data_IF_268642535141
#
_entry.id   IF_268642535141
#
_cell.length_a   1.000
_cell.length_b   1.000
_cell.length_c   1.000
_cell.angle_alpha   90.00
_cell.angle_beta   90.00
_cell.angle_gamma   90.00
#
_symmetry.space_group_name_H-M   'P 1'
#
loop_
_entity.id
_entity.type
_entity.pdbx_description
1 polymer ?
#
# COMPACT_ATOMS: atom_id res chain seq x y z
N UNK A 1 11.41 -13.16 -1.22
CA UNK A 1 10.22 -14.33 -1.41
C UNK A 1 9.34 -13.03 -2.13
N UNK A 2 8.23 -13.37 -3.38
CA UNK A 2 7.52 -12.24 -3.72
C UNK A 2 6.22 -12.76 -2.87
N UNK A 3 5.40 -11.37 -2.66
CA UNK A 3 4.36 -11.68 -2.07
C UNK A 3 2.81 -12.05 -2.91
N UNK A 4 2.55 -12.87 -3.25
CA UNK A 4 1.49 -13.11 -3.89
C UNK A 4 0.75 -12.22 -4.69
N UNK A 5 -0.17 -11.20 -3.53
CA UNK A 5 -1.11 -10.82 -3.56
C UNK A 5 -1.30 -9.16 -4.24
N UNK A 6 0.58 -9.09 -4.45
CA UNK A 6 0.98 -7.70 -4.96
C UNK A 6 1.61 -8.03 -6.73
N UNK A 7 1.62 -9.56 -6.86
CA UNK A 7 1.56 -9.85 -8.41
C UNK A 7 0.95 -8.63 -9.38
N UNK A 8 1.80 -8.50 -10.48
CA UNK A 8 1.77 -7.16 -11.41
C UNK A 8 1.08 -6.00 -10.74
N UNK A 9 1.41 -5.46 -9.73
CA UNK A 9 1.21 -4.23 -9.09
C UNK A 9 2.56 -3.75 -8.81
N UNK A 10 2.52 -2.11 -9.74
CA UNK A 10 3.60 -1.39 -9.41
C UNK A 10 3.54 -0.73 -8.22
N UNK A 11 4.98 -1.04 -7.59
CA UNK A 11 4.65 -1.07 -5.97
C UNK A 11 5.18 0.51 -6.13
N UNK A 12 6.41 0.93 -6.60
CA UNK A 12 6.80 2.59 -7.06
C UNK A 12 6.26 3.67 -7.44
N UNK A 13 5.02 3.29 -7.97
CA UNK A 13 3.70 4.30 -8.67
C UNK A 13 2.56 3.62 -7.52
N UNK A 14 2.34 2.99 -6.46
CA UNK A 14 1.22 2.92 -5.53
C UNK A 14 1.62 3.79 -4.57
N UNK A 15 0.35 5.22 -4.67
CA UNK A 15 0.23 5.78 -3.57
C UNK A 15 -0.12 5.64 -2.30
N UNK A 16 0.53 5.89 -1.07
CA UNK A 16 0.07 6.07 0.32
C UNK A 16 -0.82 7.42 0.44
N UNK A 17 -2.23 6.74 1.17
CA UNK A 17 -3.20 7.74 1.45
C UNK A 17 -3.85 8.03 2.76
N UNK A 18 -2.99 6.78 3.49
CA UNK A 18 -3.07 6.91 5.08
C UNK A 18 -2.38 5.36 5.83
N UNK A 19 -2.27 5.49 6.99
CA UNK A 19 -2.23 4.25 7.33
C UNK A 19 -2.90 4.07 8.84
N UNK A 20 -2.83 3.23 9.54
CA UNK A 20 -3.75 2.66 10.85
C UNK A 20 -3.53 1.47 11.50
N UNK A 21 -3.06 1.65 12.35
CA UNK A 21 -2.59 0.17 13.70
C UNK A 21 -3.73 0.24 14.66
N UNK A 22 -3.98 -0.81 14.65
CA UNK A 22 -4.58 -1.39 15.85
C UNK A 22 -4.85 -3.19 16.43
N UNK A 23 -5.55 -3.32 17.38
CA UNK A 23 -4.85 -4.49 17.94
C UNK A 23 -4.91 -5.67 16.58
N UNK A 24 -3.77 -5.99 16.79
CA UNK A 24 -3.45 -7.03 15.52
C UNK A 24 -3.43 -6.48 13.75
N UNK A 25 -3.52 -5.96 14.01
CA UNK A 25 -3.71 -5.24 12.34
C UNK A 25 -2.79 -3.83 12.17
N UNK A 26 -2.07 -3.94 10.98
CA UNK A 26 -1.90 -2.59 10.13
C UNK A 26 -2.14 -2.74 8.91
N UNK A 27 -3.06 -1.24 8.71
CA UNK A 27 -3.76 -1.13 7.10
C UNK A 27 -2.80 -0.17 6.67
N UNK A 28 -2.30 -0.02 5.59
CA UNK A 28 -2.23 0.80 4.69
C UNK A 28 -3.41 1.03 3.62
N UNK A 29 -3.79 2.30 3.63
CA UNK A 29 -5.14 3.33 2.46
C UNK A 29 -3.75 3.50 1.25
N UNK A 30 -4.16 2.83 0.26
CA UNK A 30 -3.26 3.23 -1.40
C UNK A 30 -4.11 3.70 -2.40
N UNK A 31 -3.44 4.07 -3.57
CA UNK A 31 -3.60 4.29 -4.67
C UNK A 31 -3.38 3.35 -5.29
N UNK A 32 -3.78 1.91 -5.64
CA UNK A 32 -2.67 1.34 -6.17
C UNK A 32 -2.45 1.06 -7.84
N UNK A 33 -0.97 1.08 -8.46
CA UNK A 33 -0.97 0.96 -9.53
C UNK A 33 -0.84 -0.05 -10.35
N UNK A 34 -1.78 -0.56 -11.15
CA UNK A 34 -2.03 -1.63 -11.95
C UNK A 34 -1.34 -2.06 -12.89
N UNK A 35 -0.25 -2.90 -13.17
CA UNK A 35 0.20 -3.19 -14.51
C UNK A 35 -1.09 -3.91 -15.42
N UNK A 36 -1.02 -3.54 -17.14
CA UNK A 36 -1.93 -3.99 -17.65
C UNK A 36 -2.29 -5.56 -17.63
N UNK A 37 -0.87 -6.35 -16.96
CA UNK A 37 -1.48 -7.52 -16.79
C UNK A 37 -2.15 -8.16 -15.75
N UNK A 38 -2.72 -7.03 -15.05
CA UNK A 38 -3.23 -7.61 -13.64
C UNK A 38 -5.02 -7.53 -14.01
N UNK A 39 -5.53 -8.34 -13.80
CA UNK A 39 -6.83 -9.14 -14.26
C UNK A 39 -7.33 -7.73 -14.07
N UNK A 40 -7.80 -7.27 -12.96
CA UNK A 40 -8.73 -6.01 -12.67
C UNK A 40 -8.59 -4.65 -13.13
N UNK A 41 -6.86 -4.84 -14.10
CA UNK A 41 -6.30 -3.52 -14.91
C UNK A 41 -7.62 -2.98 -16.18
N UNK A 42 -7.67 -1.96 -16.09
CA UNK A 42 -8.82 -1.30 -17.54
C UNK A 42 -7.50 -0.11 -18.08
N UNK A 43 -7.80 -0.10 -18.70
CA UNK A 43 -6.88 1.19 -20.11
C UNK A 43 -7.08 2.54 -18.88
N UNK A 44 -5.80 3.24 -18.27
CA UNK A 44 -5.63 4.08 -18.30
C UNK A 44 -6.82 6.03 -18.25
N UNK A 45 -7.28 6.43 -17.23
CA UNK A 45 -8.22 7.36 -17.63
C UNK A 45 -7.24 8.48 -18.20
N UNK A 46 -8.65 9.27 -19.12
CA UNK A 46 -7.98 10.49 -20.03
C UNK A 46 -6.96 11.42 -19.00
N UNK A 47 -5.39 11.43 -19.07
CA UNK A 47 -4.97 12.31 -18.53
C UNK A 47 -3.91 11.56 -17.18
N UNK A 48 -4.55 10.39 -17.05
CA UNK A 48 -3.16 8.96 -16.25
C UNK A 48 -2.48 8.48 -17.35
N UNK A 49 -1.36 8.23 -16.72
CA UNK A 49 -0.53 6.92 -17.32
C UNK A 49 -0.85 6.09 -17.12
N UNK A 50 -1.39 5.21 -15.69
CA UNK A 50 -1.31 4.18 -15.08
C UNK A 50 -2.71 3.93 -14.99
N UNK A 51 -3.18 2.07 -14.15
CA UNK A 51 -4.56 2.27 -13.88
C UNK A 51 -4.29 2.13 -12.56
N UNK A 52 -4.62 3.31 -11.76
CA UNK A 52 -4.85 3.33 -10.21
C UNK A 52 -6.53 2.99 -9.76
N UNK A 53 -6.20 1.86 -8.87
CA UNK A 53 -7.14 1.50 -8.07
C UNK A 53 -7.39 1.71 -6.58
N UNK A 54 -8.45 2.33 -5.67
CA UNK A 54 -7.95 2.41 -4.36
C UNK A 54 -7.77 1.04 -4.09
N UNK A 55 -7.06 0.71 -2.94
CA UNK A 55 -7.25 -0.80 -2.33
C UNK A 55 -6.40 -0.24 -0.95
N UNK A 56 -6.28 -1.71 0.27
CA UNK A 56 -6.21 -1.69 1.38
C UNK A 56 -4.57 -2.44 1.34
N UNK A 57 -3.34 -2.27 1.67
CA UNK A 57 -2.54 -3.09 1.86
C UNK A 57 -2.95 -3.71 3.18
N UNK A 58 -3.26 -4.67 3.70
CA UNK A 58 -3.52 -5.36 4.94
C UNK A 58 -2.85 -6.41 5.88
N UNK A 59 -1.48 -5.62 7.37
CA UNK A 59 -0.81 -7.22 7.47
C UNK A 59 -1.72 -7.43 8.82
N UNK A 60 -2.23 -9.01 8.93
CA UNK A 60 -2.80 -9.74 9.62
C UNK A 60 -2.66 -10.37 10.75
N UNK A 61 -2.92 -10.46 11.97
CA UNK A 61 -2.58 -10.79 13.23
C UNK A 61 -0.88 -10.31 13.36
N UNK A 62 -0.72 -9.16 13.56
CA UNK A 62 0.29 -8.35 14.25
C UNK A 62 1.07 -8.23 15.11
N UNK A 63 1.99 -8.79 15.44
CA UNK A 63 2.64 -9.11 17.24
C UNK A 63 3.34 -8.04 17.19
N UNK A 64 3.94 -7.30 16.40
CA UNK A 64 5.38 -6.07 16.13
C UNK A 64 5.31 -5.47 15.16
N UNK A 65 4.93 -3.44 15.57
CA UNK A 65 5.59 -2.64 14.12
C UNK A 65 6.43 -2.29 15.12
N UNK A 66 7.40 -2.07 14.18
CA UNK A 66 9.01 -1.00 14.36
C UNK A 66 9.21 -0.20 13.09
N UNK A 67 9.10 1.10 13.67
CA UNK A 67 9.50 2.02 12.74
C UNK A 67 8.17 3.15 11.67
N UNK A 68 6.94 2.52 12.37
CA UNK A 68 5.92 3.45 11.57
C UNK A 68 5.67 4.40 12.33
N UNK A 69 5.62 5.71 12.29
CA UNK A 69 5.59 6.98 12.25
C UNK A 69 4.12 7.36 12.65
N UNK A 70 3.64 8.20 13.25
CA UNK A 70 2.47 8.61 13.81
C UNK A 70 2.41 9.42 12.00
N UNK A 71 0.95 9.63 11.66
CA UNK A 71 0.59 10.43 10.11
C UNK A 71 0.16 11.55 10.56
N UNK A 72 0.42 12.43 11.48
CA UNK A 72 0.46 13.68 11.67
C UNK A 72 2.11 13.81 11.87
N UNK A 73 3.02 13.09 11.84
CA UNK A 73 4.45 13.31 11.82
C UNK A 73 5.19 13.53 10.31
N UNK A 74 4.28 13.05 9.62
CA UNK A 74 5.13 12.63 8.15
C UNK A 74 4.27 13.91 7.17
N UNK A 75 5.17 14.64 6.31
CA UNK A 75 4.93 15.06 5.30
C UNK A 75 4.15 15.01 4.52
N UNK A 76 2.78 15.73 4.01
CA UNK A 76 1.49 14.98 3.35
C UNK A 76 1.51 16.02 2.05
N UNK A 77 1.08 15.62 0.82
CA UNK A 77 0.57 16.64 0.06
C UNK A 77 -1.22 16.30 0.15
N UNK A 78 -1.84 17.44 -0.79
CA UNK A 78 -3.25 17.45 -0.92
C UNK A 78 -3.42 17.12 -2.48
N UNK A 79 -3.83 15.76 -3.28
CA UNK A 79 -4.69 15.91 -4.12
C UNK A 79 -5.63 16.98 -4.40
N UNK A 80 -5.98 17.62 -6.38
CA UNK A 80 -6.54 18.32 -6.03
C UNK A 80 -8.33 18.08 -5.62
N UNK A 81 -8.51 16.27 -5.62
CA UNK A 81 -9.93 15.83 -5.29
C UNK A 81 -9.94 15.81 -3.61
N UNK A 82 -8.79 16.43 -3.15
CA UNK A 82 -8.69 16.54 -1.50
C UNK A 82 -8.10 15.43 -0.61
N UNK A 83 -7.52 13.98 -1.43
CA UNK A 83 -7.37 13.03 -0.66
C UNK A 83 -5.52 13.60 -0.55
N UNK A 84 -5.31 13.18 0.72
CA UNK A 84 -3.56 12.76 1.45
C UNK A 84 -3.17 12.10 0.37
N UNK A 85 -1.74 12.58 0.23
CA UNK A 85 -0.84 11.97 -0.54
C UNK A 85 0.39 11.59 -0.01
N UNK A 86 1.10 10.79 0.91
CA UNK A 86 2.13 10.15 1.44
C UNK A 86 3.50 9.80 0.83
N UNK A 87 3.14 9.88 -0.34
CA UNK A 87 4.24 8.95 -1.23
C UNK A 87 4.14 8.21 -1.91
N UNK A 88 5.16 7.61 -2.25
CA UNK A 88 4.88 6.05 -3.43
C UNK A 88 5.71 4.84 -2.25
N UNK A 89 5.06 3.91 -2.68
CA UNK A 89 5.84 2.35 -2.00
C UNK A 89 6.81 2.29 -2.30
N UNK A 90 8.29 2.34 -1.92
CA UNK A 90 9.43 2.06 -2.80
C UNK A 90 9.73 0.47 -2.72
N UNK A 91 9.34 -0.09 -1.62
CA UNK A 91 9.61 -1.78 -1.54
C UNK A 91 8.46 -2.24 -1.10
N UNK A 92 8.02 -3.73 -0.97
CA UNK A 92 7.66 -5.00 0.06
C UNK A 92 7.87 -5.79 0.18
N UNK A 93 8.36 -6.63 1.08
CA UNK A 93 8.86 -7.94 0.97
C UNK A 93 8.94 -8.77 2.44
N UNK A 94 8.72 -10.05 2.15
CA UNK A 94 9.20 -10.79 3.24
C UNK A 94 10.73 -11.11 3.47
N UNK A 95 11.17 -10.60 4.57
CA UNK A 95 12.22 -10.67 5.25
C UNK A 95 12.98 -11.67 6.02
N UNK A 96 11.68 -12.64 6.74
CA UNK A 96 11.91 -13.87 7.48
C UNK A 96 10.67 -14.10 7.37
N UNK A 97 10.26 -15.09 8.23
CA UNK A 97 9.13 -16.25 8.81
C UNK A 97 8.22 -15.00 9.39
N UNK A 98 7.34 -15.34 9.36
CA UNK A 98 5.78 -13.63 9.93
C UNK A 98 6.64 -12.72 9.99
N UNK A 99 7.90 -12.00 9.05
CA UNK A 99 8.71 -11.02 9.03
C UNK A 99 8.45 -10.06 7.47
N UNK A 100 8.01 -9.07 7.33
CA UNK A 100 7.85 -7.85 6.76
C UNK A 100 8.25 -6.76 6.95
N UNK A 101 8.73 -6.43 5.64
CA UNK A 101 9.36 -4.96 5.18
C UNK A 101 8.73 -3.80 4.28
N UNK A 102 8.23 -2.88 4.43
CA UNK A 102 7.34 -1.95 3.70
C UNK A 102 8.39 -0.74 3.83
N UNK A 103 8.76 0.06 2.73
CA UNK A 103 9.64 1.07 2.70
C UNK A 103 8.79 1.64 1.77
N UNK A 104 8.83 2.84 2.06
CA UNK A 104 8.04 4.30 0.94
C UNK A 104 8.57 5.94 1.90
N UNK A 105 7.88 7.05 1.10
CA UNK A 105 8.34 8.15 1.90
C UNK A 105 7.72 8.51 3.30
N UNK A 106 6.30 7.63 3.94
CA UNK A 106 6.43 7.53 5.01
C UNK A 106 6.92 6.79 6.01
N UNK A 107 8.74 6.25 5.77
CA UNK A 107 9.46 5.63 6.21
C UNK A 107 9.57 4.48 6.03
N UNK A 108 10.61 3.67 6.96
CA UNK A 108 10.71 2.03 7.34
C UNK A 108 10.18 1.42 7.79
N UNK A 109 9.34 0.62 7.90
CA UNK A 109 8.40 -0.15 8.71
C UNK A 109 8.45 -1.70 8.76
N UNK A 110 9.22 -2.37 9.98
CA UNK A 110 9.13 -3.83 9.89
C UNK A 110 8.10 -4.23 10.44
N UNK A 111 7.38 -5.18 10.32
CA UNK A 111 6.10 -5.97 10.58
C UNK A 111 6.30 -7.33 11.04
N UNK A 112 5.90 -8.04 12.28
CA UNK A 112 5.96 -8.91 12.32
C UNK A 112 4.34 -9.33 12.42
N UNK A 113 4.00 -10.22 11.61
CA UNK A 113 2.70 -10.49 11.11
C UNK A 113 2.53 -12.23 10.07
N UNK A 114 1.65 -12.91 10.55
CA UNK A 114 1.00 -14.02 9.95
C UNK A 114 0.64 -13.88 8.59
N UNK A 115 0.41 -13.04 8.20
CA UNK A 115 -0.02 -12.34 6.71
C UNK A 115 0.34 -10.99 6.03
N UNK A 116 0.07 -10.94 4.75
CA UNK A 116 0.12 -9.58 4.10
C UNK A 116 -1.08 -9.55 2.89
N UNK A 117 -1.96 -8.94 2.82
CA UNK A 117 -2.90 -8.82 1.59
C UNK A 117 -3.01 -7.20 0.98
N UNK A 118 -2.94 -7.12 -0.36
CA UNK A 118 -3.84 -6.45 -1.10
C UNK A 118 -5.10 -6.65 -1.53
N UNK A 119 -6.44 -5.59 -1.07
CA UNK A 119 -7.08 -6.07 -1.36
C UNK A 119 -7.71 -4.61 -1.85
N UNK A 120 -8.36 -4.80 -3.76
CA UNK A 120 -8.69 -3.83 -4.70
C UNK A 120 -10.21 -3.16 -4.26
N UNK A 121 -10.89 -2.04 -4.19
CA UNK A 121 -11.85 -1.58 -4.13
C UNK A 121 -12.63 -1.88 -5.88
N UNK A 122 -13.85 -2.44 -5.15
CA UNK A 122 -14.30 -3.00 -6.62
C UNK A 122 -14.87 -1.68 -7.05
N UNK A 123 -14.85 -1.94 -8.43
CA UNK A 123 -15.15 -0.09 -9.27
C UNK A 123 -16.37 -0.65 -8.92
N UNK A 124 -17.27 0.77 -8.74
CA UNK A 124 -18.45 1.46 -8.66
C UNK A 124 -19.17 1.21 -10.31
N UNK A 125 -20.07 0.69 -10.05
CA UNK A 125 -20.69 0.73 -11.46
C UNK A 125 -21.28 1.58 -12.35
#
# INVERSE_FOLDING_TARGET
MSIESFDNILLEDTFVLSWHQDAGVLIFRVLASLLQSHPEASVPVAGEWACYKPGIIKFSSVSSVRGLLPQESVASTTDPDGSLDYGTIDSLAQTGSGEYRIVGDFGVVTVAAHDVSLTLAAALK
#
